data_IF_750638700556
#
_entry.id   IF_750638700556
#
_cell.length_a   1.000
_cell.length_b   1.000
_cell.length_c   1.000
_cell.angle_alpha   90.00
_cell.angle_beta   90.00
_cell.angle_gamma   90.00
#
_symmetry.space_group_name_H-M   'P 1'
#
loop_
_entity.id
_entity.type
_entity.pdbx_description
1 polymer ?
#
# COMPACT_ATOMS: atom_id res chain seq x y z
N UNK A 1 14.37 -40.42 8.92
CA UNK A 1 13.21 -40.96 9.11
C UNK A 1 12.70 -39.44 8.69
N UNK A 2 11.56 -38.98 7.86
CA UNK A 2 10.49 -38.09 7.73
C UNK A 2 11.47 -36.62 7.92
N UNK A 3 10.96 -35.85 6.65
CA UNK A 3 10.25 -36.07 5.59
C UNK A 3 10.76 -34.73 4.47
N UNK A 4 9.96 -34.46 3.88
CA UNK A 4 10.66 -33.57 2.36
C UNK A 4 9.45 -32.45 2.10
N UNK A 5 10.07 -31.37 1.14
CA UNK A 5 9.80 -30.05 0.39
C UNK A 5 8.59 -29.64 1.06
N UNK A 6 8.77 -28.40 0.91
CA UNK A 6 7.66 -27.05 1.14
C UNK A 6 8.12 -25.85 -0.03
N UNK A 7 7.76 -26.49 -1.49
CA UNK A 7 7.21 -26.11 -2.88
C UNK A 7 7.70 -24.62 -2.79
N UNK A 8 8.30 -24.83 -3.95
CA UNK A 8 8.01 -23.64 -5.31
C UNK A 8 8.22 -22.40 -4.89
N UNK A 9 9.21 -21.57 -5.64
CA UNK A 9 9.51 -20.33 -6.70
C UNK A 9 8.18 -20.05 -6.79
N UNK A 10 7.11 -18.91 -5.90
CA UNK A 10 7.08 -17.93 -5.93
C UNK A 10 7.40 -17.24 -7.20
N UNK A 11 7.68 -17.34 -8.60
CA UNK A 11 7.74 -16.28 -9.75
C UNK A 11 7.68 -15.14 -9.41
N UNK A 12 8.64 -14.97 -9.68
CA UNK A 12 8.74 -12.96 -9.99
C UNK A 12 8.29 -12.63 -10.86
N UNK A 13 6.83 -12.14 -10.31
CA UNK A 13 5.99 -11.65 -11.48
C UNK A 13 6.69 -10.31 -12.06
N UNK A 14 6.58 -10.40 -12.81
CA UNK A 14 7.39 -9.43 -13.50
C UNK A 14 6.95 -8.26 -12.88
N UNK A 15 7.77 -7.06 -12.77
CA UNK A 15 7.87 -5.63 -12.26
C UNK A 15 6.97 -4.68 -12.76
N UNK A 16 5.59 -4.63 -11.73
CA UNK A 16 4.80 -3.69 -12.46
C UNK A 16 5.43 -2.64 -12.94
N UNK A 17 4.48 -2.80 -14.12
CA UNK A 17 5.08 -1.61 -15.17
C UNK A 17 4.08 -0.04 -15.11
N UNK A 18 4.11 0.40 -13.52
CA UNK A 18 3.19 1.24 -13.51
C UNK A 18 3.91 2.21 -11.83
N UNK A 19 4.18 3.62 -12.05
CA UNK A 19 4.18 4.52 -10.89
C UNK A 19 3.63 4.50 -10.43
N UNK A 20 3.35 4.59 -9.06
CA UNK A 20 1.66 4.94 -8.51
C UNK A 20 2.48 5.77 -7.43
N UNK A 21 1.39 6.47 -7.42
CA UNK A 21 1.51 8.13 -6.25
C UNK A 21 0.24 7.35 -5.18
N UNK A 22 1.12 7.80 -3.92
CA UNK A 22 0.21 7.91 -2.45
C UNK A 22 0.64 9.32 -2.19
N UNK A 23 -0.84 9.94 -2.22
CA UNK A 23 -1.25 10.97 -1.58
C UNK A 23 -1.91 10.65 -0.06
N UNK A 24 -1.10 11.90 0.62
CA UNK A 24 -1.71 11.77 2.29
C UNK A 24 -2.86 13.11 2.04
N UNK A 25 -4.07 12.61 2.35
CA UNK A 25 -5.37 13.46 2.28
C UNK A 25 -5.76 14.45 3.39
N UNK A 26 -5.10 14.36 4.28
CA UNK A 26 -5.34 14.78 5.91
C UNK A 26 -4.34 14.84 6.79
N UNK A 27 -4.44 15.60 8.23
CA UNK A 27 -3.36 15.58 8.95
C UNK A 27 -1.86 16.14 8.75
N UNK A 28 -1.48 16.36 9.53
CA UNK A 28 0.19 16.96 9.29
C UNK A 28 1.11 17.00 7.93
N UNK A 29 0.84 15.83 7.14
CA UNK A 29 1.51 15.66 5.63
C UNK A 29 0.43 15.86 5.00
N UNK A 30 -0.65 16.60 4.97
CA UNK A 30 -1.37 16.73 4.18
C UNK A 30 -1.06 17.42 2.62
N UNK A 31 -1.58 16.74 1.61
CA UNK A 31 -1.24 17.09 0.30
C UNK A 31 0.09 16.55 -0.29
N UNK A 32 1.09 15.61 0.69
CA UNK A 32 2.24 15.19 0.78
C UNK A 32 1.77 13.48 -0.35
N UNK A 33 3.29 13.05 -1.44
CA UNK A 33 2.98 12.22 -2.46
C UNK A 33 4.26 11.85 -2.42
N UNK A 34 4.24 10.19 -2.28
CA UNK A 34 4.90 9.64 -2.14
C UNK A 34 4.80 8.66 -3.77
N UNK A 35 6.04 8.96 -4.58
CA UNK A 35 6.21 8.03 -6.12
C UNK A 35 6.37 6.44 -5.26
N UNK A 36 5.92 5.40 -5.69
CA UNK A 36 6.53 3.92 -5.59
C UNK A 36 6.17 3.12 -7.11
N UNK A 37 7.37 2.74 -7.48
CA UNK A 37 7.86 2.19 -8.49
C UNK A 37 7.78 0.47 -8.40
N UNK A 38 7.49 -0.05 -6.98
CA UNK A 38 7.74 -1.01 -6.78
C UNK A 38 6.32 -1.83 -5.88
N UNK A 39 6.26 -3.54 -6.03
CA UNK A 39 5.32 -4.01 -5.44
C UNK A 39 5.67 -4.85 -3.61
N UNK A 40 5.15 -5.00 -3.08
CA UNK A 40 4.14 -3.94 -2.56
C UNK A 40 4.36 -2.78 -2.10
N UNK A 41 3.12 -2.21 -2.38
CA UNK A 41 3.62 -0.19 -1.32
C UNK A 41 3.74 -0.96 0.06
N UNK A 42 4.25 -0.61 0.62
CA UNK A 42 4.04 -0.86 2.24
C UNK A 42 3.77 0.33 3.02
N UNK A 43 3.07 0.73 4.23
CA UNK A 43 2.28 2.00 4.75
C UNK A 43 2.56 1.63 6.15
N UNK A 44 2.97 2.12 6.77
CA UNK A 44 3.29 2.31 8.35
C UNK A 44 4.04 3.43 8.73
N UNK A 45 4.62 3.50 10.23
CA UNK A 45 5.22 4.10 10.65
C UNK A 45 6.84 3.96 11.19
N UNK A 46 7.28 2.85 10.52
CA UNK A 46 8.51 2.57 10.46
C UNK A 46 8.89 2.98 8.77
N UNK A 47 10.22 3.45 9.01
CA UNK A 47 11.18 3.82 8.18
C UNK A 47 11.50 3.07 7.18
N UNK A 48 11.27 1.59 6.93
CA UNK A 48 11.36 0.73 6.14
C UNK A 48 10.35 0.59 5.30
N UNK A 49 8.73 1.35 5.22
CA UNK A 49 7.95 1.47 4.54
C UNK A 49 8.41 2.26 3.03
N UNK A 50 7.60 1.82 2.29
CA UNK A 50 7.98 2.78 1.03
C UNK A 50 6.71 4.15 1.03
N UNK A 51 5.62 4.30 1.92
CA UNK A 51 5.02 5.31 2.65
C UNK A 51 5.60 5.14 4.17
N UNK A 52 5.98 6.14 4.79
CA UNK A 52 6.37 6.48 6.06
C UNK A 52 5.43 7.20 6.54
N UNK A 53 4.90 7.32 7.58
CA UNK A 53 3.92 7.91 8.31
C UNK A 53 4.38 8.60 9.73
N UNK A 54 5.19 8.58 9.92
CA UNK A 54 5.97 9.00 11.48
C UNK A 54 4.81 9.50 12.48
N UNK A 55 4.08 10.22 12.22
CA UNK A 55 3.30 11.47 12.86
C UNK A 55 1.86 10.45 13.54
N UNK A 56 1.21 10.20 12.55
CA UNK A 56 0.34 9.35 12.92
C UNK A 56 0.11 8.34 14.36
N UNK A 57 0.53 8.53 15.31
CA UNK A 57 0.62 6.93 16.57
C UNK A 57 -0.43 6.18 16.53
N UNK A 58 -1.95 6.38 15.50
CA UNK A 58 -2.80 5.31 15.89
C UNK A 58 -2.56 4.06 14.23
N UNK A 59 -1.66 4.76 13.45
CA UNK A 59 -0.83 3.83 12.79
C UNK A 59 -0.01 2.82 13.27
N UNK A 60 0.63 1.79 12.65
CA UNK A 60 1.09 0.68 13.45
C UNK A 60 2.47 0.81 12.48
N UNK A 61 3.53 0.41 12.63
CA UNK A 61 5.03 -0.19 12.46
C UNK A 61 5.26 -0.41 10.96
N UNK A 62 4.45 -1.60 10.94
CA UNK A 62 3.82 -2.00 9.63
C UNK A 62 2.46 -2.45 9.33
N UNK A 63 1.88 -1.03 9.00
CA UNK A 63 -0.25 -1.03 9.36
C UNK A 63 -0.65 -1.75 7.92
N UNK A 64 -0.35 -1.12 6.82
CA UNK A 64 -1.14 -1.38 5.72
C UNK A 64 -0.09 -2.02 4.07
N UNK A 65 -0.74 -2.74 3.47
CA UNK A 65 0.24 -2.28 2.25
C UNK A 65 -0.41 -2.81 1.14
N UNK A 66 -0.81 -1.97 -0.34
CA UNK A 66 -0.73 -2.08 -1.28
C UNK A 66 -0.17 -3.26 -2.28
N UNK A 67 -0.96 -4.50 -3.35
CA UNK A 67 -0.24 -5.43 -3.84
C UNK A 67 -1.37 -5.15 -4.76
N UNK A 68 -0.73 -6.00 -5.92
CA UNK A 68 -1.23 -6.18 -7.23
C UNK A 68 -1.90 -7.24 -7.25
N UNK A 69 -3.28 -7.92 -7.24
CA UNK A 69 -3.24 -9.34 -7.92
C UNK A 69 -4.72 -9.42 -8.63
N UNK A 70 -4.17 -9.66 -10.62
CA UNK A 70 -5.30 -10.38 -11.07
C UNK A 70 -5.39 -9.25 -11.85
N UNK A 71 -4.79 -8.20 -11.94
CA UNK A 71 -5.09 -6.93 -12.80
C UNK A 71 -5.11 -5.82 -11.80
N UNK A 72 -5.66 -6.21 -10.54
CA UNK A 72 -6.56 -5.32 -9.42
C UNK A 72 -5.61 -4.96 -8.29
N UNK A 73 -5.74 -3.66 -8.22
CA UNK A 73 -4.87 -2.82 -6.83
C UNK A 73 -5.74 -3.08 -5.54
N UNK A 74 -5.07 -4.48 -4.24
CA UNK A 74 -5.53 -4.59 -3.22
C UNK A 74 -4.70 -3.71 -2.17
N UNK A 75 -5.86 -3.66 -0.97
CA UNK A 75 -5.36 -2.96 0.05
C UNK A 75 -5.34 -4.18 1.01
N UNK A 76 -4.47 -4.65 2.27
CA UNK A 76 -3.92 -5.06 2.49
C UNK A 76 -4.23 -4.74 4.42
N UNK A 77 -4.79 -4.76 5.34
CA UNK A 77 -4.41 -4.68 6.51
C UNK A 77 -3.01 -5.70 6.95
N UNK A 78 -2.40 -5.27 7.59
CA UNK A 78 -1.07 -6.26 8.43
C UNK A 78 -1.63 -6.51 9.82
N UNK A 79 -2.88 -6.90 10.41
CA UNK A 79 -2.97 -6.97 11.34
C UNK A 79 -2.64 -5.20 12.58
N UNK A 80 -2.70 -4.38 11.83
CA UNK A 80 -3.09 -3.24 12.62
C UNK A 80 -3.73 -3.02 14.14
N UNK A 81 -3.83 -2.32 14.39
CA UNK A 81 -3.87 -2.06 16.12
C UNK A 81 -5.32 -1.39 15.68
N UNK A 82 -5.35 -0.43 14.97
CA UNK A 82 -6.92 0.62 14.82
C UNK A 82 -7.50 0.37 13.66
N UNK A 83 -7.02 -0.73 12.55
CA UNK A 83 -7.15 -1.19 11.25
C UNK A 83 -7.07 -0.62 10.24
N UNK A 84 -7.40 -1.01 8.93
CA UNK A 84 -7.61 -0.39 7.49
C UNK A 84 -8.84 -0.15 7.21
N UNK A 85 -9.69 0.97 6.44
CA UNK A 85 -10.92 1.20 5.92
C UNK A 85 -10.96 1.41 4.65
N UNK A 86 -11.91 0.77 3.85
CA UNK A 86 -11.98 1.59 1.98
C UNK A 86 -13.12 1.76 2.21
N UNK A 87 -14.04 3.63 2.28
CA UNK A 87 -14.96 4.01 3.14
C UNK A 87 -15.44 3.62 4.09
N UNK A 88 -16.54 3.02 4.20
CA UNK A 88 -17.44 2.95 5.75
C UNK A 88 -16.96 1.25 6.16
N UNK A 89 -15.97 0.58 4.80
CA UNK A 89 -15.41 -0.71 5.29
C UNK A 89 -14.33 -1.09 6.06
N UNK A 90 -14.10 -2.14 7.06
CA UNK A 90 -12.89 -2.13 7.45
C UNK A 90 -12.27 -3.62 6.49
N UNK A 91 -10.80 -2.74 6.05
CA UNK A 91 -10.47 -4.50 5.41
C UNK A 91 -9.97 -5.23 6.57
N UNK A 92 -10.98 -6.94 5.98
CA UNK A 92 -10.26 -7.84 6.58
C UNK A 92 -9.74 -8.85 4.97
N UNK A 93 -8.08 -9.14 5.51
CA UNK A 93 -7.90 -10.05 3.95
C UNK A 93 -7.23 -8.77 3.28
N UNK A 94 -7.93 -8.60 1.83
CA UNK A 94 -7.59 -8.59 1.27
C UNK A 94 -9.68 -7.49 0.10
N UNK A 95 -9.09 -6.41 -0.10
CA UNK A 95 -9.80 -5.66 -0.55
C UNK A 95 -9.77 -4.75 -1.96
N UNK A 96 -10.34 -4.71 -3.46
CA UNK A 96 -10.25 -4.20 -3.90
C UNK A 96 -10.34 -2.92 -3.81
N UNK A 97 -9.38 -1.98 -3.75
CA UNK A 97 -9.64 -0.79 -4.12
C UNK A 97 -9.28 0.40 -5.72
N UNK A 98 -10.05 1.05 -6.11
CA UNK A 98 -9.83 1.53 -7.61
C UNK A 98 -8.91 2.95 -7.22
N UNK A 99 -8.07 2.70 -8.36
CA UNK A 99 -7.42 4.24 -8.13
C UNK A 99 -8.17 5.72 -8.21
N UNK A 100 -7.78 6.59 -7.55
CA UNK A 100 -8.30 7.76 -7.30
C UNK A 100 -9.74 7.38 -5.91
N UNK A 101 -9.72 6.05 -5.11
CA UNK A 101 -10.20 6.24 -3.76
C UNK A 101 -9.43 6.30 -2.80
N UNK A 102 -10.22 6.78 -1.96
CA UNK A 102 -10.00 7.07 -0.33
C UNK A 102 -9.82 5.74 0.46
N UNK A 103 -9.23 5.66 1.00
CA UNK A 103 -8.50 4.84 2.40
C UNK A 103 -7.95 5.02 3.66
N UNK A 104 -8.66 4.80 4.60
CA UNK A 104 -7.53 5.03 5.77
C UNK A 104 -6.72 4.06 6.14
N UNK A 105 -5.94 4.70 7.20
CA UNK A 105 -4.73 3.76 7.63
C UNK A 105 -4.72 4.69 8.71
N UNK A 106 -4.78 3.92 10.01
CA UNK A 106 -5.36 4.55 11.62
C UNK A 106 -6.12 5.74 11.34
N UNK A 107 -5.50 7.02 11.69
CA UNK A 107 -6.56 8.51 11.14
C UNK A 107 -6.34 8.66 9.76
N UNK A 108 -4.76 8.43 9.04
CA UNK A 108 -4.39 9.19 8.04
C UNK A 108 -5.32 8.84 6.92
N UNK A 109 -6.09 9.43 5.71
CA UNK A 109 -6.58 9.16 4.70
C UNK A 109 -5.46 9.25 3.60
N UNK A 110 -5.43 8.03 3.05
CA UNK A 110 -4.73 7.72 1.91
C UNK A 110 -5.01 8.10 0.39
N UNK A 111 -4.80 8.17 -0.60
CA UNK A 111 -5.40 8.35 -1.88
C UNK A 111 -4.51 7.64 -3.22
N UNK A 112 -4.61 6.40 -3.75
CA UNK A 112 -3.73 5.90 -4.52
C UNK A 112 -4.29 6.51 -5.87
N UNK A 113 -3.30 7.24 -6.50
CA UNK A 113 -3.23 7.76 -7.91
C UNK A 113 -2.29 6.59 -8.96
N UNK A 114 -2.46 6.74 -9.84
CA UNK A 114 -1.41 6.26 -11.58
C UNK A 114 -0.30 7.34 -11.73
N UNK A 115 0.73 7.02 -11.07
CA UNK A 115 1.78 7.62 -11.91
C UNK A 115 1.87 7.96 -13.34
N UNK A 116 2.00 9.02 -13.85
CA UNK A 116 2.05 8.80 -15.45
C UNK A 116 3.51 8.85 -15.10
N UNK A 117 4.25 7.94 -15.88
CA UNK A 117 5.89 8.21 -16.25
C UNK A 117 5.32 9.26 -17.54
N UNK A 118 6.00 10.73 -16.84
CA UNK A 118 6.31 11.97 -17.12
C UNK A 118 7.76 11.60 -18.27
N UNK A 119 7.31 10.86 -19.41
CA UNK A 119 8.39 10.62 -20.47
C UNK A 119 8.80 11.91 -21.07
N UNK A 120 9.55 12.68 -20.14
CA UNK A 120 10.86 13.96 -20.39
C UNK A 120 11.70 13.08 -21.10
N UNK A 121 10.91 13.14 -22.79
CA UNK A 121 11.89 13.18 -23.54
C UNK A 121 12.13 14.50 -24.23
N UNK A 122 13.38 15.25 -24.11
CA UNK A 122 13.94 15.95 -24.38
C UNK A 122 15.10 15.49 -25.05
#
# INVERSE_FOLDING_TARGET
MKAPEINRAHRAKEPVSGKFVIEVMNGPEDGRTTVCDQMPITIGRATDNAVHLPYDHLISRHHARLVEAEGKMMVCDLKSTNGTFVGSRRVHGKIVIERGKLFRVGATLLCMRSGEAESTDK
#
